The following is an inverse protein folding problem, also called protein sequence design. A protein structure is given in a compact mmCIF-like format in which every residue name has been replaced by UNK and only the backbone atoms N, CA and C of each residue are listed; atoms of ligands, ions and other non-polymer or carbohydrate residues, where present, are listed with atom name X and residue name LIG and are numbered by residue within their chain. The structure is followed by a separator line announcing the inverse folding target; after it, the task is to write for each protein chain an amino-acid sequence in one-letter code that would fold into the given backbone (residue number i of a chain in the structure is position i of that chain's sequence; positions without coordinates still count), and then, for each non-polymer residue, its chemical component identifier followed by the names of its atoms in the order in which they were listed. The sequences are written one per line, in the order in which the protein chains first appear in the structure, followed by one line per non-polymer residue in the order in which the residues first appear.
data_IF_547007232100
#
_entry.id   IF_547007232100
#
_cell.length_a   1.000
_cell.length_b   1.000
_cell.length_c   1.000
_cell.angle_alpha   90.00
_cell.angle_beta   90.00
_cell.angle_gamma   90.00
#
_symmetry.space_group_name_H-M   'P 1'
#
loop_
_entity.id
_entity.type
_entity.pdbx_description
1 polymer ?
#
# COMPACT_ATOMS: atom_id res chain seq x y z
N UNK A 1 34.93 -6.62 17.21
CA UNK A 1 34.30 -6.75 16.30
C UNK A 1 34.07 -8.48 16.22
N UNK A 2 33.24 -8.98 16.03
CA UNK A 2 33.05 -10.47 15.78
C UNK A 2 32.36 -10.78 14.67
N UNK A 3 33.15 -12.22 14.11
CA UNK A 3 32.85 -12.30 13.11
C UNK A 3 31.75 -12.83 12.30
N UNK A 4 30.21 -12.98 13.64
CA UNK A 4 28.95 -13.11 13.10
C UNK A 4 28.21 -12.67 14.57
N UNK A 5 28.14 -11.43 14.93
CA UNK A 5 27.36 -11.26 16.38
C UNK A 5 25.47 -11.48 16.34
N UNK A 6 25.18 -12.41 16.75
CA UNK A 6 23.62 -12.24 17.12
C UNK A 6 23.35 -12.44 19.13
N UNK A 7 24.40 -11.18 19.70
CA UNK A 7 23.52 -10.90 20.58
C UNK A 7 22.23 -10.18 20.62
N UNK A 8 20.99 -10.37 21.00
CA UNK A 8 19.78 -9.74 20.64
C UNK A 8 19.87 -9.09 22.53
N UNK A 9 20.61 -7.93 22.82
CA UNK A 9 19.94 -7.22 23.90
C UNK A 9 19.40 -6.01 23.81
N UNK A 10 18.05 -6.08 23.68
CA UNK A 10 17.49 -4.34 23.92
C UNK A 10 17.24 -3.71 22.57
N UNK A 11 17.19 -4.12 21.19
CA UNK A 11 16.52 -3.86 20.58
C UNK A 11 15.65 -5.14 19.40
N UNK A 12 14.63 -3.63 18.75
CA UNK A 12 13.32 -4.44 18.04
C UNK A 12 13.42 -5.44 17.16
N UNK A 13 12.93 -6.30 16.61
CA UNK A 13 13.09 -7.70 16.25
C UNK A 13 13.69 -7.58 14.40
N UNK A 14 13.81 -6.08 13.94
CA UNK A 14 14.73 -5.74 13.22
C UNK A 14 16.22 -6.39 12.82
N UNK A 15 16.31 -6.98 11.75
CA UNK A 15 17.72 -8.11 11.46
C UNK A 15 18.25 -6.53 10.65
N UNK A 16 19.75 -6.18 10.91
CA UNK A 16 20.37 -5.22 10.53
C UNK A 16 21.79 -6.25 9.97
N UNK A 17 22.21 -5.68 8.81
CA UNK A 17 23.92 -6.27 8.80
C UNK A 17 24.50 -6.27 9.71
N UNK A 18 25.53 -6.74 10.56
CA UNK A 18 26.87 -5.79 11.49
C UNK A 18 28.05 -6.76 11.10
N UNK A 19 28.63 -6.10 11.37
CA UNK A 19 30.25 -7.16 11.27
C UNK A 19 30.70 -6.70 9.93
N UNK A 20 31.52 -7.98 9.40
CA UNK A 20 32.11 -8.07 8.33
C UNK A 20 31.07 -8.40 7.22
N UNK A 21 29.79 -8.51 7.04
CA UNK A 21 29.34 -8.50 5.84
C UNK A 21 29.10 -6.85 5.51
N UNK A 22 28.74 -6.44 6.48
CA UNK A 22 28.50 -4.96 6.32
C UNK A 22 29.48 -3.89 6.18
N UNK A 23 30.83 -4.56 6.31
CA UNK A 23 32.31 -3.56 6.05
C UNK A 23 32.60 -4.05 4.27
N UNK A 24 32.17 -5.29 4.09
CA UNK A 24 32.34 -5.72 2.47
C UNK A 24 31.26 -4.54 1.59
N UNK A 25 30.10 -4.24 2.46
CA UNK A 25 29.36 -3.39 1.76
C UNK A 25 29.69 -2.19 1.19
N UNK A 26 30.03 -1.65 2.24
CA UNK A 26 30.62 -0.01 2.53
C UNK A 26 31.92 0.00 1.77
N UNK A 27 32.41 -0.91 1.62
CA UNK A 27 34.21 -0.72 0.91
C UNK A 27 34.12 -0.79 -0.54
N UNK A 28 32.95 -1.36 -1.02
CA UNK A 28 32.51 -1.39 -2.10
C UNK A 28 31.39 -0.73 -2.62
N UNK A 29 31.45 0.42 -1.85
CA UNK A 29 29.86 1.07 -2.79
C UNK A 29 29.21 0.28 -3.06
N UNK A 30 28.35 -0.93 -2.29
CA UNK A 30 27.13 -1.24 -2.98
C UNK A 30 26.38 -0.64 -3.05
N UNK A 31 25.35 -0.81 -4.28
CA UNK A 31 24.15 -0.16 -4.35
C UNK A 31 22.87 -0.75 -3.95
N UNK A 32 23.31 -2.34 -3.92
CA UNK A 32 22.43 -3.24 -3.29
C UNK A 32 22.98 -3.75 -1.66
N UNK A 33 22.72 -2.99 -0.96
CA UNK A 33 22.63 -3.95 0.40
C UNK A 33 21.45 -4.46 0.75
N UNK A 34 22.01 -5.40 1.86
CA UNK A 34 21.51 -6.54 2.30
C UNK A 34 19.79 -6.23 3.13
N UNK A 35 20.32 -5.13 3.79
CA UNK A 35 19.21 -4.69 4.93
C UNK A 35 19.09 -3.07 4.46
N UNK A 36 18.64 -2.97 4.04
CA UNK A 36 18.48 -1.15 3.49
C UNK A 36 17.75 -0.61 4.54
N UNK A 37 17.77 0.98 5.07
CA UNK A 37 16.96 0.96 6.14
C UNK A 37 17.10 2.57 6.26
N UNK A 38 16.05 2.85 6.99
CA UNK A 38 16.27 4.40 7.16
C UNK A 38 15.94 4.47 9.18
N UNK A 39 16.34 5.78 9.41
CA UNK A 39 15.64 6.05 10.52
C UNK A 39 15.07 7.61 10.28
N UNK A 40 14.15 8.21 10.16
CA UNK A 40 13.16 8.79 9.86
C UNK A 40 12.24 9.46 11.29
N UNK A 41 13.21 11.07 12.23
CA UNK A 41 12.35 11.33 12.74
C UNK A 41 11.17 12.03 12.50
N UNK A 42 10.32 12.39 13.25
CA UNK A 42 8.57 13.44 13.02
C UNK A 42 8.83 14.74 13.76
N UNK A 43 8.28 15.38 12.85
CA UNK A 43 7.68 16.77 13.59
C UNK A 43 7.62 16.71 14.90
N UNK A 44 7.31 17.99 15.67
CA UNK A 44 6.85 17.99 16.93
C UNK A 44 5.99 17.74 17.59
N UNK A 45 4.94 18.23 16.14
CA UNK A 45 3.47 17.59 16.24
C UNK A 45 3.06 16.09 16.19
N UNK A 46 3.75 15.54 15.50
CA UNK A 46 3.73 14.29 15.36
C UNK A 46 4.58 13.34 16.49
N UNK A 47 5.87 13.85 16.70
CA UNK A 47 6.57 12.69 17.52
C UNK A 47 6.32 12.09 18.58
N UNK A 48 5.30 12.72 19.68
CA UNK A 48 4.51 13.35 21.44
C UNK A 48 3.38 11.80 21.11
N UNK A 49 2.58 11.81 20.15
CA UNK A 49 1.16 11.08 20.27
C UNK A 49 1.60 9.69 19.26
N UNK A 50 1.53 8.55 19.99
CA UNK A 50 1.91 7.10 19.28
C UNK A 50 0.94 7.35 17.91
N UNK A 51 -0.56 7.88 18.36
CA UNK A 51 -1.26 7.76 17.06
C UNK A 51 -1.48 8.50 16.07
N UNK A 52 -0.42 9.52 15.84
CA UNK A 52 0.04 10.50 15.05
C UNK A 52 1.07 9.78 14.73
N UNK A 53 1.89 9.42 14.84
CA UNK A 53 3.08 8.49 14.67
C UNK A 53 2.66 7.52 13.53
N UNK A 54 0.79 6.98 13.81
CA UNK A 54 0.80 5.78 13.07
C UNK A 54 0.39 6.41 11.74
N UNK A 55 -0.49 7.39 11.53
CA UNK A 55 -0.24 8.41 10.29
C UNK A 55 0.63 8.53 9.53
N UNK A 56 1.57 9.10 10.07
CA UNK A 56 3.08 8.80 9.12
C UNK A 56 3.81 7.56 8.71
N UNK A 57 3.46 6.47 9.61
CA UNK A 57 3.50 5.22 9.59
C UNK A 57 3.41 4.56 8.00
N UNK A 58 2.12 4.64 8.09
CA UNK A 58 1.05 4.23 7.15
C UNK A 58 1.28 5.16 5.65
N UNK A 59 1.33 6.34 6.32
CA UNK A 59 2.01 7.44 4.68
C UNK A 59 3.30 6.99 4.63
N UNK A 60 3.95 6.21 4.96
CA UNK A 60 5.54 5.45 4.62
C UNK A 60 5.41 3.91 3.80
N UNK A 61 5.04 3.25 4.68
CA UNK A 61 4.86 1.68 4.34
C UNK A 61 4.20 1.37 3.23
N UNK A 62 4.77 0.91 1.80
CA UNK A 62 4.38 0.14 0.78
C UNK A 62 3.32 -0.31 1.17
N UNK A 63 1.61 -0.33 0.80
CA UNK A 63 0.93 -1.02 0.40
C UNK A 63 0.56 -1.14 -0.55
N UNK A 64 0.75 -2.24 -0.71
CA UNK A 64 0.25 -2.98 -2.97
C UNK A 64 -1.23 -3.58 -1.89
N UNK A 65 -2.34 -3.50 -3.38
CA UNK A 65 -3.39 -4.34 -3.20
C UNK A 65 -3.62 -5.73 -2.46
N UNK A 66 -2.58 -6.59 -3.18
CA UNK A 66 -2.17 -7.94 -2.65
C UNK A 66 -2.19 -8.07 -0.62
N UNK A 67 -1.27 -7.04 -0.28
CA UNK A 67 -1.14 -6.97 0.79
C UNK A 67 -2.99 -6.87 1.91
N UNK A 68 -3.45 -6.43 1.22
CA UNK A 68 -5.06 -5.97 1.95
C UNK A 68 -5.93 -7.25 1.26
N UNK A 69 -5.72 -7.57 -0.15
CA UNK A 69 -6.71 -8.69 -0.57
C UNK A 69 -7.16 -9.79 0.01
N UNK A 70 -7.91 -10.46 0.98
CA UNK A 70 -8.43 -11.71 1.32
C UNK A 70 -8.44 -12.73 0.29
N UNK A 71 -8.70 -12.87 -0.41
CA UNK A 71 -8.88 -13.30 -1.71
C UNK A 71 -9.72 -13.38 -2.94
N UNK A 72 -9.16 -14.07 -4.34
CA UNK A 72 -9.80 -13.36 -5.41
C UNK A 72 -10.68 -14.21 -5.95
N UNK A 73 -11.56 -14.25 -6.37
CA UNK A 73 -12.46 -14.80 -7.03
C UNK A 73 -13.25 -14.38 -8.47
N UNK A 74 -13.33 -15.36 -9.23
CA UNK A 74 -13.62 -15.26 -10.81
C UNK A 74 -15.26 -15.73 -11.21
N UNK A 75 -16.42 -14.88 -11.63
CA UNK A 75 -17.38 -15.65 -11.84
C UNK A 75 -18.00 -15.19 -13.17
N UNK A 76 -18.49 -16.05 -13.61
CA UNK A 76 -19.36 -15.88 -14.71
C UNK A 76 -21.05 -15.05 -14.10
N UNK A 77 -21.28 -14.30 -14.42
CA UNK A 77 -22.25 -13.27 -14.11
C UNK A 77 -22.70 -12.25 -15.29
N UNK A 78 -23.86 -13.23 -16.14
CA UNK A 78 -23.96 -12.32 -17.41
C UNK A 78 -25.16 -11.27 -17.18
N UNK A 79 -25.20 -10.81 -16.18
CA UNK A 79 -26.29 -9.69 -16.29
C UNK A 79 -25.19 -8.62 -15.26
N UNK A 80 -24.84 -7.65 -15.83
CA UNK A 80 -24.35 -6.14 -14.98
C UNK A 80 -24.97 -5.46 -14.20
N UNK A 81 -26.29 -5.70 -14.36
CA UNK A 81 -27.69 -5.01 -13.22
C UNK A 81 -27.64 -5.50 -12.08
N UNK A 82 -27.48 -7.11 -12.22
CA UNK A 82 -27.74 -8.21 -10.81
C UNK A 82 -26.25 -8.73 -10.99
N UNK A 83 -26.53 -9.69 -9.60
CA UNK A 83 -25.43 -10.22 -9.27
C UNK A 83 -26.04 -11.78 -8.89
N UNK A 84 -25.48 -13.15 -9.48
CA UNK A 84 -25.77 -14.09 -8.78
C UNK A 84 -25.20 -14.36 -7.44
N UNK A 85 -23.75 -13.96 -7.21
CA UNK A 85 -23.45 -14.00 -5.95
C UNK A 85 -24.55 -12.96 -4.57
N UNK A 86 -24.66 -13.83 -3.77
CA UNK A 86 -25.86 -13.80 -2.79
C UNK A 86 -25.59 -12.71 -1.95
N UNK A 87 -24.21 -12.61 -1.20
CA UNK A 87 -23.47 -11.58 -0.17
C UNK A 87 -23.23 -10.02 -1.12
N UNK A 88 -22.99 -9.66 -2.12
CA UNK A 88 -22.96 -8.56 -3.13
C UNK A 88 -24.16 -7.62 -3.91
N UNK A 89 -25.61 -8.29 -4.18
CA UNK A 89 -26.21 -8.32 -4.38
C UNK A 89 -27.08 -6.77 -3.84
N UNK A 90 -26.90 -6.29 -2.79
CA UNK A 90 -27.62 -5.44 -2.02
C UNK A 90 -27.27 -4.11 -2.13
N UNK A 91 -25.67 -3.98 -2.63
CA UNK A 91 -24.65 -3.13 -2.66
C UNK A 91 -24.76 -2.97 -4.74
N UNK A 92 -24.68 -4.06 -5.37
CA UNK A 92 -25.09 -4.12 -6.58
C UNK A 92 -26.01 -3.57 -6.92
N UNK A 93 -27.20 -3.80 -6.64
CA UNK A 93 -28.39 -3.25 -6.65
C UNK A 93 -28.66 -1.71 -6.59
N UNK A 94 -27.91 -1.33 -5.22
CA UNK A 94 -28.19 -0.06 -4.96
C UNK A 94 -27.18 0.94 -5.64
N UNK A 95 -26.45 0.42 -6.23
CA UNK A 95 -25.36 1.09 -7.09
C UNK A 95 -26.07 1.48 -8.10
N UNK A 96 -26.93 0.80 -9.33
CA UNK A 96 -27.15 0.35 -10.46
C UNK A 96 -28.71 1.59 -10.48
N UNK A 97 -29.57 1.15 -9.49
CA UNK A 97 -30.34 2.28 -9.09
C UNK A 97 -29.91 3.65 -8.67
N UNK A 98 -28.41 3.97 -8.34
CA UNK A 98 -28.12 5.45 -8.25
C UNK A 98 -27.78 5.78 -9.68
N UNK A 99 -26.79 4.71 -10.79
CA UNK A 99 -26.43 5.19 -11.92
C UNK A 99 -27.35 5.38 -12.92
N UNK A 100 -28.80 4.60 -12.92
CA UNK A 100 -29.71 5.22 -13.41
C UNK A 100 -30.62 5.91 -13.41
N UNK A 101 -30.77 6.91 -12.35
CA UNK A 101 -30.92 7.86 -12.16
C UNK A 101 -30.10 9.52 -12.56
N UNK A 102 -28.97 8.98 -12.95
CA UNK A 102 -27.80 9.62 -13.13
C UNK A 102 -27.98 9.87 -14.64
N UNK A 103 -27.61 11.20 -14.91
CA UNK A 103 -27.36 10.65 -16.95
C UNK A 103 -25.94 10.29 -16.86
N UNK A 104 -25.42 9.34 -16.51
CA UNK A 104 -24.59 8.51 -16.78
C UNK A 104 -23.88 7.40 -18.19
N UNK A 105 -22.71 8.01 -18.53
CA UNK A 105 -22.48 7.23 -20.26
C UNK A 105 -22.23 5.39 -20.37
N UNK A 106 -22.17 5.02 -18.63
CA UNK A 106 -22.24 3.36 -18.56
C UNK A 106 -23.23 2.85 -19.53
N UNK A 107 -23.01 2.01 -20.50
CA UNK A 107 -24.03 1.47 -20.85
C UNK A 107 -23.32 -0.39 -20.82
N UNK A 108 -24.08 -1.06 -19.73
CA UNK A 108 -24.06 -1.86 -18.91
C UNK A 108 -23.95 -3.38 -20.12
N UNK A 109 -24.39 -3.15 -21.47
CA UNK A 109 -23.82 -3.69 -22.70
C UNK A 109 -22.78 -4.03 -22.81
N UNK A 110 -22.07 -3.36 -22.72
CA UNK A 110 -20.66 -3.12 -22.92
C UNK A 110 -19.30 -3.76 -22.06
N UNK A 111 -20.16 -4.37 -20.64
CA UNK A 111 -19.17 -5.11 -19.55
C UNK A 111 -19.47 -6.46 -20.10
N UNK A 112 -17.92 -6.96 -19.86
CA UNK A 112 -18.13 -8.38 -19.83
C UNK A 112 -18.97 -9.07 -18.26
N UNK A 113 -19.38 -10.14 -19.04
CA UNK A 113 -20.38 -11.24 -18.34
C UNK A 113 -19.33 -12.00 -17.26
N UNK A 114 -18.00 -12.16 -17.47
CA UNK A 114 -17.40 -12.08 -16.48
C UNK A 114 -16.48 -11.27 -15.46
N UNK A 115 -16.64 -11.50 -14.02
CA UNK A 115 -16.65 -10.51 -12.87
C UNK A 115 -15.35 -10.99 -12.17
N UNK A 116 -14.44 -10.25 -11.61
CA UNK A 116 -13.24 -10.17 -10.97
C UNK A 116 -14.01 -9.86 -9.56
N UNK A 117 -14.37 -10.50 -8.34
CA UNK A 117 -14.33 -10.32 -7.37
C UNK A 117 -13.11 -10.27 -6.48
N UNK A 118 -12.58 -9.11 -5.85
CA UNK A 118 -11.81 -8.99 -5.23
C UNK A 118 -12.19 -8.78 -3.57
N UNK A 119 -12.05 -9.81 -2.58
CA UNK A 119 -12.37 -9.50 -1.42
C UNK A 119 -11.71 -8.95 -0.72
N UNK A 120 -12.11 -7.97 0.16
CA UNK A 120 -10.72 -7.18 1.24
C UNK A 120 -10.60 -7.19 2.50
N UNK A 121 -9.47 -7.91 3.11
CA UNK A 121 -9.17 -8.25 4.42
C UNK A 121 -9.72 -6.67 5.38
N UNK A 122 -10.90 -6.36 5.92
CA UNK A 122 -11.60 -5.34 7.09
C UNK A 122 -10.45 -4.72 7.76
N UNK A 123 -9.26 -6.15 9.03
CA UNK A 123 -8.91 -5.43 9.27
C UNK A 123 -7.39 -4.99 8.70
N UNK A 124 -6.53 -5.24 8.07
CA UNK A 124 -5.69 -4.45 6.83
C UNK A 124 -6.03 -3.40 6.61
N UNK A 125 -7.83 -3.22 5.96
CA UNK A 125 -8.04 -2.14 5.16
C UNK A 125 -7.77 -1.24 6.66
N UNK A 126 -8.54 -1.46 7.49
CA UNK A 126 -8.56 -0.37 8.61
C UNK A 126 -6.96 -0.05 9.36
N UNK A 127 -6.04 -0.99 9.95
CA UNK A 127 -4.97 -0.44 9.90
C UNK A 127 -4.45 0.62 8.98
N UNK A 128 -4.75 0.25 7.93
CA UNK A 128 -4.29 1.49 6.60
C UNK A 128 -4.58 2.97 6.47
N UNK A 129 -5.80 2.92 7.36
CA UNK A 129 -7.19 3.97 7.12
C UNK A 129 -7.16 4.31 5.82
N UNK A 130 -7.62 3.14 5.32
CA UNK A 130 -8.39 3.12 3.58
C UNK A 130 -9.86 2.94 3.82
N UNK A 131 -10.30 3.60 2.67
CA UNK A 131 -11.30 3.51 2.12
C UNK A 131 -11.91 2.77 1.09
N UNK A 132 -12.81 2.06 0.48
CA UNK A 132 -13.44 1.46 -0.67
C UNK A 132 -13.36 2.06 -1.49
N UNK A 133 -13.81 3.31 -1.43
CA UNK A 133 -13.74 4.48 -2.67
C UNK A 133 -12.13 4.86 -2.84
N UNK A 134 -11.38 4.82 -2.15
CA UNK A 134 -10.24 4.86 -2.67
C UNK A 134 -9.59 3.81 -3.21
N UNK A 135 -9.86 2.91 -2.94
CA UNK A 135 -9.34 1.69 -3.27
C UNK A 135 -9.74 1.33 -4.90
N UNK A 136 -11.38 1.41 -5.10
CA UNK A 136 -11.92 1.27 -6.15
C UNK A 136 -11.33 2.50 -7.32
N UNK A 137 -11.54 3.85 -6.58
CA UNK A 137 -10.52 4.74 -7.61
C UNK A 137 -8.80 4.62 -8.02
N UNK A 138 -8.19 3.54 -7.04
CA UNK A 138 -6.72 3.40 -7.49
C UNK A 138 -6.75 2.09 -8.85
N UNK A 139 -7.77 1.76 -8.70
CA UNK A 139 -7.78 0.34 -9.35
C UNK A 139 -8.35 0.80 -10.88
N UNK A 140 -9.32 1.93 -11.08
CA UNK A 140 -9.74 2.71 -12.09
C UNK A 140 -8.80 3.50 -12.72
N UNK A 141 -8.02 4.26 -12.01
CA UNK A 141 -6.65 5.29 -12.52
C UNK A 141 -5.74 3.91 -13.01
N UNK A 142 -5.49 2.77 -12.84
CA UNK A 142 -4.43 2.20 -13.25
C UNK A 142 -5.24 1.30 -14.93
N UNK A 143 -6.47 1.12 -15.10
CA UNK A 143 -6.76 0.31 -15.89
C UNK A 143 -8.12 1.05 -16.40
N UNK A 144 -8.35 2.35 -16.78
CA UNK A 144 -9.37 3.45 -17.04
C UNK A 144 -9.94 3.02 -18.12
N UNK A 145 -9.47 2.21 -19.49
CA UNK A 145 -10.20 2.09 -20.25
C UNK A 145 -10.59 1.07 -20.43
N UNK A 146 -9.67 -0.24 -19.73
CA UNK A 146 -9.97 -1.48 -19.91
C UNK A 146 -10.89 -2.40 -18.31
N UNK A 147 -11.21 -1.51 -17.93
CA UNK A 147 -11.85 -1.85 -16.84
C UNK A 147 -12.98 -1.06 -15.77
N UNK A 148 -14.07 -1.61 -16.04
CA UNK A 148 -15.06 -0.72 -14.68
C UNK A 148 -15.25 -1.74 -13.49
N UNK A 149 -15.03 -0.92 -12.58
CA UNK A 149 -15.07 -1.37 -10.90
C UNK A 149 -16.09 -0.66 -10.27
N UNK A 150 -16.71 -1.48 -9.23
CA UNK A 150 -17.96 -0.98 -8.71
C UNK A 150 -17.38 -1.47 -6.81
N UNK A 151 -17.76 -1.23 -5.40
CA UNK A 151 -17.49 -1.47 -4.28
C UNK A 151 -18.49 -1.20 -3.79
N UNK A 152 -18.44 -2.59 -2.60
CA UNK A 152 -19.29 -2.22 -1.24
C UNK A 152 -18.85 -1.06 -0.70
N UNK A 153 -19.92 -0.56 0.07
CA UNK A 153 -19.69 0.49 1.41
C UNK A 153 -18.70 0.04 2.17
N UNK A 154 -18.25 0.90 3.00
CA UNK A 154 -17.09 0.87 4.34
C UNK A 154 -17.47 -0.10 5.65
N UNK A 155 -18.79 -0.01 5.35
CA UNK A 155 -19.93 -0.11 6.46
C UNK A 155 -20.68 -1.93 5.99
N UNK A 156 -20.30 -2.50 5.11
CA UNK A 156 -20.60 -3.55 4.39
C UNK A 156 -19.68 -4.46 5.83
N UNK A 157 -21.00 -5.69 5.85
CA UNK A 157 -20.17 -7.04 6.60
C UNK A 157 -19.13 -7.83 5.53
N UNK A 158 -19.13 -7.60 3.98
CA UNK A 158 -18.26 -8.16 3.07
C UNK A 158 -18.00 -7.19 2.33
N UNK A 159 -16.20 -6.59 2.75
CA UNK A 159 -15.54 -5.69 1.67
C UNK A 159 -15.60 -6.67 0.69
N UNK A 160 -15.65 -6.02 -0.66
CA UNK A 160 -15.77 -6.27 -2.02
C UNK A 160 -15.65 -5.42 -2.71
N UNK A 161 -14.58 -5.77 -4.28
CA UNK A 161 -14.84 -4.78 -5.31
C UNK A 161 -15.06 -5.84 -6.66
N UNK A 162 -15.95 -5.68 -7.28
CA UNK A 162 -16.05 -6.11 -8.08
C UNK A 162 -15.46 -5.60 -9.48
N UNK A 163 -15.02 -5.77 -10.47
CA UNK A 163 -13.68 -5.31 -11.64
C UNK A 163 -14.67 -5.86 -12.71
N UNK A 164 -15.24 -5.27 -13.70
CA UNK A 164 -15.30 -5.89 -15.36
C UNK A 164 -14.75 -5.71 -16.44
N UNK A 165 -14.37 -6.46 -17.49
CA UNK A 165 -13.89 -5.84 -18.29
C UNK A 165 -14.72 -4.79 -19.68
N UNK A 166 -14.27 -3.43 -19.76
CA UNK A 166 -14.64 -2.82 -20.85
C UNK A 166 -14.47 -3.35 -22.46
N UNK A 167 -15.52 -3.47 -22.63
CA UNK A 167 -15.50 -3.97 -24.52
C UNK A 167 -15.70 -2.84 -25.17
N UNK A 168 -14.98 -2.75 -26.10
CA UNK A 168 -14.92 -1.46 -27.05
C UNK A 168 -15.99 -1.75 -28.05
N UNK A 169 -16.62 -3.14 -27.97
CA UNK A 169 -17.88 -3.07 -28.71
C UNK A 169 -17.10 -4.19 -30.45
N UNK A 170 -16.07 -4.34 -30.40
CA UNK A 170 -15.87 -5.29 -31.54
C UNK A 170 -16.46 -6.85 -31.69
N UNK A 171 -17.38 -7.18 -32.59
CA UNK A 171 -17.56 -8.56 -32.93
C UNK A 171 -17.06 -9.22 -33.54
N UNK A 172 -16.07 -9.96 -32.55
CA UNK A 172 -15.23 -11.32 -33.19
C UNK A 172 -16.44 -12.67 -32.63
N UNK A 173 -15.54 -13.47 -32.77
CA UNK A 173 -16.08 -14.49 -32.62
C UNK A 173 -16.50 -15.13 -31.50
N UNK A 174 -17.33 -15.37 -30.53
CA UNK A 174 -17.82 -15.64 -29.41
C UNK A 174 -17.02 -16.51 -28.80
N UNK A 175 -16.93 -17.47 -29.12
CA UNK A 175 -16.13 -18.69 -28.64
C UNK A 175 -14.86 -18.26 -28.39
N UNK A 176 -14.21 -17.59 -29.52
CA UNK A 176 -12.87 -17.19 -29.18
C UNK A 176 -12.23 -16.35 -28.20
N UNK A 177 -13.21 -15.11 -28.22
CA UNK A 177 -13.89 -14.19 -27.39
C UNK A 177 -13.46 -14.29 -25.41
N UNK A 178 -14.56 -15.71 -25.46
CA UNK A 178 -14.38 -16.05 -24.02
C UNK A 178 -13.13 -16.79 -23.16
N UNK A 179 -11.95 -16.99 -24.67
CA UNK A 179 -11.33 -18.45 -23.75
C UNK A 179 -10.22 -17.10 -24.05
N UNK A 180 -10.39 -16.20 -24.77
CA UNK A 180 -9.18 -14.70 -24.34
C UNK A 180 -9.89 -13.86 -22.98
N UNK A 181 -10.89 -13.72 -22.52
CA UNK A 181 -10.97 -13.33 -21.36
C UNK A 181 -11.03 -13.88 -20.21
N UNK A 182 -11.19 -14.94 -20.03
CA UNK A 182 -10.17 -16.01 -18.78
C UNK A 182 -8.82 -15.16 -18.61
N UNK A 183 -8.27 -15.83 -19.98
CA UNK A 183 -6.94 -15.48 -20.06
C UNK A 183 -6.33 -13.82 -19.10
N UNK A 184 -7.03 -13.12 -20.07
CA UNK A 184 -7.54 -11.76 -19.84
C UNK A 184 -7.31 -11.39 -18.11
N UNK A 185 -8.11 -11.65 -17.58
CA UNK A 185 -8.70 -11.57 -16.21
C UNK A 185 -7.55 -12.22 -15.52
N UNK A 186 -7.54 -13.14 -15.60
CA UNK A 186 -5.53 -13.96 -14.75
C UNK A 186 -4.60 -12.82 -14.80
N UNK A 187 -4.48 -11.91 -16.12
CA UNK A 187 -3.23 -11.65 -16.27
C UNK A 187 -3.55 -9.96 -15.51
N UNK A 188 -4.49 -9.66 -15.85
CA UNK A 188 -4.98 -8.59 -14.91
C UNK A 188 -5.00 -8.76 -13.25
N UNK A 189 -5.93 -9.69 -12.95
CA UNK A 189 -5.43 -10.17 -11.54
C UNK A 189 -4.00 -10.36 -10.94
N UNK A 190 -3.31 -10.93 -11.67
CA UNK A 190 -1.77 -10.50 -11.19
C UNK A 190 -1.07 -9.48 -11.27
N UNK A 191 -1.60 -8.51 -12.33
CA UNK A 191 -0.84 -7.87 -12.70
C UNK A 191 -1.42 -6.20 -11.50
N UNK A 192 -2.57 -6.46 -11.50
CA UNK A 192 -3.32 -5.47 -10.31
C UNK A 192 -2.64 -5.73 -8.95
N UNK A 193 -3.08 -6.84 -8.32
CA UNK A 193 -2.34 -7.41 -6.81
C UNK A 193 -1.03 -6.99 -7.02
N UNK A 194 0.01 -6.94 -8.01
CA UNK A 194 1.44 -6.98 -7.35
C UNK A 194 1.85 -5.02 -7.79
N UNK A 195 1.11 -4.59 -8.70
CA UNK A 195 1.53 -3.20 -9.11
C UNK A 195 0.69 -2.26 -8.60
N UNK A 196 -0.50 -2.34 -8.27
CA UNK A 196 -1.43 -1.44 -7.43
C UNK A 196 -0.38 -1.01 -6.14
N UNK A 197 -0.44 0.50 -6.36
CA UNK A 197 0.38 0.88 -5.26
C UNK A 197 -0.92 1.92 -4.16
N UNK A 198 -1.31 1.40 -3.02
CA UNK A 198 -2.34 1.81 -2.38
C UNK A 198 -2.35 2.99 -1.50
N UNK A 199 -1.07 3.18 -1.09
CA UNK A 199 -0.50 4.01 0.20
C UNK A 199 1.08 3.67 -0.01
N UNK A 200 1.76 4.68 0.36
CA UNK A 200 3.23 4.58 0.83
C UNK A 200 4.64 4.86 -0.07
N UNK A 201 5.10 4.59 0.16
CA UNK A 201 6.80 4.97 -0.66
C UNK A 201 6.96 3.63 -1.39
N UNK A 202 7.06 3.45 -2.54
CA UNK A 202 7.98 2.24 -3.50
C UNK A 202 9.47 2.55 -2.97
N UNK A 203 9.83 1.08 -2.42
CA UNK A 203 11.12 0.77 -1.27
C UNK A 203 11.37 0.72 -0.42
N UNK A 204 10.10 1.16 0.76
CA UNK A 204 9.88 1.17 2.08
C UNK A 204 8.52 -0.03 2.01
N UNK A 205 9.26 -1.39 2.53
CA UNK A 205 8.29 -2.43 2.47
C UNK A 205 7.57 -2.32 4.02
N UNK A 206 8.20 -2.29 5.31
CA UNK A 206 7.80 -2.24 6.58
C UNK A 206 8.27 -0.82 7.11
N UNK A 207 7.57 -0.74 8.30
CA UNK A 207 8.27 0.76 8.74
C UNK A 207 7.21 0.30 10.08
N UNK A 208 8.48 0.48 11.61
CA UNK A 208 8.27 0.03 12.87
C UNK A 208 8.30 1.39 13.95
N UNK A 209 7.00 1.32 14.78
CA UNK A 209 7.56 2.83 15.38
C UNK A 209 8.26 2.52 16.68
N UNK A 210 9.02 3.80 17.08
CA UNK A 210 10.12 3.29 18.15
C UNK A 210 10.33 4.44 18.92
N UNK A 211 10.08 3.80 20.31
CA UNK A 211 10.52 4.89 20.87
C UNK A 211 12.17 4.97 21.59
N UNK A 212 12.02 6.89 21.33
CA UNK A 212 13.44 7.39 21.29
C UNK A 212 13.38 8.28 22.53
N UNK A 213 14.74 7.85 23.63
CA UNK A 213 14.96 9.45 24.66
C UNK A 213 15.22 10.75 23.98
N UNK A 214 14.92 11.71 24.02
CA UNK A 214 15.45 13.18 23.35
C UNK A 214 16.07 13.99 24.48
N UNK A 215 17.18 14.27 23.79
CA UNK A 215 18.17 15.47 25.06
C UNK A 215 17.85 16.83 24.10
N UNK A 216 17.62 17.73 25.32
CA UNK A 216 17.61 18.79 24.69
C UNK A 216 18.27 20.01 25.58
N UNK A 217 18.85 20.94 25.11
CA UNK A 217 19.92 22.22 25.92
C UNK A 217 18.56 22.97 26.35
N UNK A 218 18.86 23.25 27.81
CA UNK A 218 18.02 24.13 28.40
C UNK A 218 18.65 25.34 28.29
N UNK A 219 17.66 26.25 28.74
CA UNK A 219 17.90 27.93 28.93
C UNK A 219 19.57 28.17 29.85
N UNK A 220 20.13 27.14 30.42
CA UNK A 220 20.76 27.45 31.53
C UNK A 220 22.51 26.71 30.78
N UNK A 221 22.25 26.04 29.41
CA UNK A 221 23.19 25.30 28.53
C UNK A 221 23.16 23.99 28.69
N UNK A 222 23.02 23.17 29.96
CA UNK A 222 22.90 21.98 30.75
C UNK A 222 22.06 21.01 29.66
N UNK A 223 22.72 19.72 29.57
CA UNK A 223 21.80 18.63 28.80
C UNK A 223 20.35 18.46 29.77
N UNK A 224 19.30 18.30 29.10
CA UNK A 224 18.18 18.27 29.63
C UNK A 224 17.25 17.05 29.36
N UNK A 225 16.98 15.96 29.75
CA UNK A 225 16.05 14.91 28.93
C UNK A 225 14.72 15.09 29.13
N UNK A 226 14.26 16.02 27.42
CA UNK A 226 12.80 16.19 27.40
C UNK A 226 11.80 15.32 27.08
N UNK A 227 12.31 13.68 27.81
CA UNK A 227 11.41 12.70 27.84
C UNK A 227 11.88 11.92 26.35
N UNK A 228 10.67 11.53 26.11
CA UNK A 228 10.29 10.33 24.69
C UNK A 228 10.01 11.17 23.04
N UNK A 229 10.51 10.91 22.60
CA UNK A 229 10.05 10.77 21.05
C UNK A 229 9.72 9.62 20.10
N UNK A 230 8.82 9.44 19.66
CA UNK A 230 8.56 8.42 18.44
C UNK A 230 9.19 8.68 17.12
N UNK A 231 9.92 8.13 17.07
CA UNK A 231 11.04 8.07 15.66
C UNK A 231 10.58 6.17 15.13
N UNK A 232 10.53 6.66 13.25
CA UNK A 232 10.02 5.30 12.87
C UNK A 232 11.14 5.33 11.81
N UNK A 233 11.50 3.59 11.94
CA UNK A 233 12.56 2.92 11.46
C UNK A 233 12.07 2.14 10.07
N UNK A 234 12.62 2.07 9.22
CA UNK A 234 12.27 1.38 8.25
C UNK A 234 12.72 0.01 8.12
N UNK A 235 12.19 -0.85 7.34
CA UNK A 235 12.97 -1.62 6.11
C UNK A 235 12.74 -1.48 4.84
N UNK A 236 13.81 -1.56 4.11
CA UNK A 236 13.87 -0.74 2.76
C UNK A 236 14.10 1.18 3.00
N UNK A 237 14.71 1.61 1.78
CA UNK A 237 15.15 3.13 1.79
C UNK A 237 14.44 3.58 0.49
N UNK A 238 14.40 4.93 0.66
CA UNK A 238 14.03 5.82 -0.32
C UNK A 238 14.07 7.02 -0.05
N UNK A 239 14.91 7.94 0.07
CA UNK A 239 15.48 8.86 0.72
C UNK A 239 14.45 10.15 0.67
N UNK A 240 14.42 10.35 -0.97
CA UNK A 240 14.19 11.27 -1.74
C UNK A 240 12.63 11.21 -1.52
N UNK A 241 12.21 10.03 -1.40
CA UNK A 241 10.42 10.71 -1.37
C UNK A 241 9.96 10.48 0.16
N UNK A 242 10.80 10.35 1.07
CA UNK A 242 11.05 10.55 2.38
C UNK A 242 11.07 11.96 3.07
N UNK A 243 11.69 12.63 2.12
CA UNK A 243 12.10 13.81 2.57
C UNK A 243 10.61 14.99 2.17
N UNK A 244 9.77 14.50 1.18
CA UNK A 244 8.48 14.99 0.82
C UNK A 244 7.43 14.46 1.82
N UNK A 245 7.58 13.86 2.64
CA UNK A 245 6.34 13.64 3.36
C UNK A 245 6.10 14.50 4.41
N UNK A 246 4.64 15.12 4.87
CA UNK A 246 4.31 15.85 5.68
C UNK A 246 4.49 15.46 6.73
N UNK A 247 5.18 16.04 7.75
CA UNK A 247 5.41 15.50 9.46
C UNK A 247 6.68 14.71 9.46
N UNK A 248 7.20 14.73 8.72
CA UNK A 248 8.63 14.34 8.46
C UNK A 248 9.41 15.81 8.67
N UNK A 249 10.69 15.37 10.08
CA UNK A 249 11.85 15.95 9.94
C UNK A 249 13.07 15.77 8.97
N UNK A 250 12.45 16.30 7.94
CA UNK A 250 13.66 16.63 7.04
C UNK A 250 15.09 16.31 7.23
N UNK A 251 15.27 17.50 8.36
CA UNK A 251 16.70 17.76 8.92
C UNK A 251 17.27 16.51 9.58
N UNK A 252 16.37 15.25 10.20
CA UNK A 252 16.78 14.38 11.30
C UNK A 252 16.25 13.25 10.21
N UNK A 253 16.28 13.24 9.00
CA UNK A 253 16.66 11.74 8.21
C UNK A 253 18.10 10.90 7.97
N UNK A 254 18.35 9.72 8.62
CA UNK A 254 19.19 9.19 8.01
C UNK A 254 19.12 7.48 7.53
N UNK A 255 19.78 7.56 6.32
CA UNK A 255 20.15 6.40 5.63
C UNK A 255 20.99 5.67 6.14
N UNK A 256 20.72 4.03 5.93
CA UNK A 256 22.04 3.28 6.27
C UNK A 256 22.78 2.94 4.40
N UNK A 257 22.77 3.73 3.55
CA UNK A 257 23.02 3.60 2.22
C UNK A 257 23.43 4.65 1.85
N UNK A 258 25.24 4.91 1.73
CA UNK A 258 26.19 5.78 1.05
C UNK A 258 25.33 6.34 -0.30
N UNK A 259 25.55 5.39 -1.11
CA UNK A 259 25.06 6.06 -2.74
C UNK A 259 23.86 6.57 -2.44
N UNK A 260 22.38 6.50 -1.85
CA UNK A 260 21.36 7.03 -1.55
C UNK A 260 21.52 8.59 -0.68
N UNK A 261 22.08 8.86 -0.30
CA UNK A 261 22.39 10.28 0.36
C UNK A 261 23.51 10.67 -0.36
N UNK A 262 24.35 10.51 -1.32
CA UNK A 262 24.91 11.42 -2.31
C UNK A 262 24.10 11.63 -3.17
N UNK A 263 23.15 10.69 -3.87
CA UNK A 263 21.98 11.07 -5.22
C UNK A 263 20.86 11.95 -4.57
N UNK A 264 20.93 12.27 -3.45
CA UNK A 264 20.21 12.85 -3.11
C UNK A 264 20.36 14.39 -2.74
#
# INVERSE_FOLDING_TARGET
MTLNTFHYAGVSSKNVTLGVPRLKELINVAKNIKTPSLTVYLTNEYNHNMEQAKIIQTALEHTTLKKITQATEIYYDPDPTKTIVEEDRDFVEAYWDMELNTDSDVNPELLSPWVLRIKIDEQKKMDKQLSMEQIASKIIEEFPNDLWCIHSDDNSENLSVLARIKSDGSKDDEQQQQIEEDVFLKTVENMMLNSITLCGIQGIQRVFIMDKKKSIINSKGEYENSGHEWVLETDGNNLKSVFSVDGVDFTRVYSNSPVEIMEV
#
